data_IF_872567147192
#
_entry.id   IF_872567147192
#
_cell.length_a   1.000
_cell.length_b   1.000
_cell.length_c   1.000
_cell.angle_alpha   90.00
_cell.angle_beta   90.00
_cell.angle_gamma   90.00
#
_symmetry.space_group_name_H-M   'P 1'
#
loop_
_entity.id
_entity.type
_entity.pdbx_description
1 polymer ?
#
# COMPACT_ATOMS: atom_id res chain seq x y z
N UNK A 1 20.96 -39.39 35.36
CA UNK A 1 19.97 -38.43 34.92
C UNK A 1 18.36 -39.34 35.19
N UNK A 2 17.45 -38.63 35.74
CA UNK A 2 16.05 -38.56 35.94
C UNK A 2 15.42 -37.96 35.52
N UNK A 3 14.64 -38.52 34.50
CA UNK A 3 13.81 -37.27 33.18
C UNK A 3 12.27 -37.57 33.94
N UNK A 4 11.87 -36.33 34.58
CA UNK A 4 10.33 -36.43 35.48
C UNK A 4 9.42 -36.21 34.13
N UNK A 5 8.63 -37.71 33.71
CA UNK A 5 7.32 -37.15 32.93
C UNK A 5 6.21 -36.60 33.93
N UNK A 6 5.34 -35.21 33.38
CA UNK A 6 4.42 -34.64 33.53
C UNK A 6 3.03 -35.14 33.30
N UNK A 7 1.93 -35.42 33.92
CA UNK A 7 0.95 -36.19 34.00
C UNK A 7 -0.02 -35.33 34.24
N UNK A 8 -1.07 -34.82 33.79
CA UNK A 8 -2.56 -33.79 34.44
C UNK A 8 -3.47 -34.52 35.21
N UNK A 9 -4.06 -34.41 36.45
CA UNK A 9 -5.13 -34.96 36.85
C UNK A 9 -6.39 -34.64 36.53
N UNK A 10 -7.55 -35.54 35.89
CA UNK A 10 -8.98 -35.39 35.94
C UNK A 10 -9.80 -35.43 37.01
N UNK A 11 -10.57 -34.60 37.12
CA UNK A 11 -12.11 -35.23 37.53
C UNK A 11 -12.83 -33.98 37.92
N UNK A 12 -14.13 -33.18 37.50
CA UNK A 12 -15.20 -32.68 37.77
C UNK A 12 -16.08 -32.29 39.60
N UNK A 13 -16.85 -31.97 39.61
CA UNK A 13 -18.17 -31.81 40.13
C UNK A 13 -18.88 -30.32 39.93
N UNK A 14 -20.30 -30.43 39.88
CA UNK A 14 -20.60 -29.03 39.38
C UNK A 14 -21.27 -29.11 40.99
N UNK A 15 -22.19 -27.35 40.95
CA UNK A 15 -22.92 -27.13 41.68
C UNK A 15 -23.52 -25.76 41.07
N UNK A 16 -25.25 -25.66 41.44
CA UNK A 16 -26.05 -25.08 41.02
C UNK A 16 -26.14 -23.89 41.95
N UNK A 17 -27.05 -23.04 41.38
CA UNK A 17 -28.52 -22.09 41.24
C UNK A 17 -28.64 -20.61 41.56
N UNK A 18 -29.13 -20.19 40.72
CA UNK A 18 -30.41 -19.20 41.32
C UNK A 18 -29.88 -17.27 41.19
N UNK A 19 -30.84 -16.67 40.51
CA UNK A 19 -32.18 -15.84 40.39
C UNK A 19 -31.76 -13.91 40.37
N UNK A 20 -32.53 -13.71 39.18
CA UNK A 20 -33.54 -12.18 39.44
C UNK A 20 -32.44 -11.01 39.03
N UNK A 21 -33.42 -10.81 38.03
CA UNK A 21 -34.14 -9.41 37.38
C UNK A 21 -33.78 -7.63 37.49
N UNK A 22 -34.01 -7.57 36.28
CA UNK A 22 -34.90 -6.28 36.15
C UNK A 22 -35.21 -5.45 35.05
N UNK A 23 -35.87 -4.86 34.18
CA UNK A 23 -36.54 -3.81 33.67
C UNK A 23 -35.80 -3.59 31.92
N UNK A 24 -36.61 -2.83 31.49
CA UNK A 24 -38.35 -2.58 31.19
C UNK A 24 -37.86 -2.95 29.67
N UNK A 25 -39.51 -3.28 28.91
CA UNK A 25 -40.83 -1.86 28.88
C UNK A 25 -40.38 -0.69 27.84
N UNK A 26 -40.50 -0.75 26.64
CA UNK A 26 -41.92 -0.23 26.37
C UNK A 26 -41.72 0.19 24.72
N UNK A 27 -42.98 -0.46 23.43
CA UNK A 27 -43.46 -0.10 22.38
C UNK A 27 -42.86 0.72 21.14
N UNK A 28 -43.09 -0.40 20.36
CA UNK A 28 -44.24 -0.26 18.97
C UNK A 28 -44.33 1.35 18.20
N UNK A 29 -44.28 0.98 16.86
CA UNK A 29 -44.96 1.64 15.96
C UNK A 29 -44.69 1.06 14.55
N UNK A 30 -45.77 1.04 13.79
CA UNK A 30 -45.52 1.00 12.30
C UNK A 30 -45.24 1.89 11.33
N UNK A 31 -44.70 1.12 9.83
CA UNK A 31 -44.99 1.63 9.06
C UNK A 31 -45.58 2.61 8.39
N UNK A 32 -44.89 3.39 7.15
CA UNK A 32 -45.56 3.97 5.94
C UNK A 32 -44.22 3.89 4.98
N UNK A 33 -44.91 3.37 3.87
CA UNK A 33 -44.27 3.61 2.53
C UNK A 33 -44.17 4.62 1.86
N UNK A 34 -43.22 5.11 1.34
CA UNK A 34 -42.82 5.53 -0.10
C UNK A 34 -41.41 5.41 -0.96
N UNK A 35 -41.28 4.79 -2.03
CA UNK A 35 -40.51 4.37 -2.69
C UNK A 35 -40.24 6.73 -3.29
N UNK A 36 -39.70 6.74 -2.55
CA UNK A 36 -38.88 8.26 -3.32
C UNK A 36 -37.59 7.92 -4.03
N UNK A 37 -37.66 8.47 -5.06
CA UNK A 37 -36.34 7.98 -6.15
C UNK A 37 -35.36 9.04 -5.67
N UNK A 38 -34.11 8.17 -5.02
CA UNK A 38 -33.53 8.52 -4.32
C UNK A 38 -32.79 9.74 -5.73
N UNK A 39 -33.00 10.70 -5.57
CA UNK A 39 -32.30 11.81 -6.34
C UNK A 39 -30.92 11.39 -6.30
N UNK A 40 -30.41 11.73 -7.29
CA UNK A 40 -28.31 11.21 -7.34
C UNK A 40 -27.79 12.45 -7.08
N UNK A 41 -27.93 12.85 -5.33
CA UNK A 41 -27.11 13.33 -4.74
C UNK A 41 -25.47 12.91 -4.97
N UNK A 42 -25.06 11.93 -4.99
CA UNK A 42 -24.23 11.09 -5.14
C UNK A 42 -23.47 11.63 -6.02
N UNK A 43 -23.72 12.10 -6.98
CA UNK A 43 -22.76 12.82 -8.38
C UNK A 43 -21.94 13.98 -7.49
N UNK A 44 -22.77 15.41 -7.17
CA UNK A 44 -22.01 16.59 -6.52
C UNK A 44 -21.30 16.01 -5.56
N UNK A 45 -21.16 15.27 -4.75
CA UNK A 45 -19.99 14.86 -3.81
C UNK A 45 -18.91 13.99 -4.53
N UNK A 46 -19.00 13.65 -5.14
CA UNK A 46 -18.00 12.17 -5.90
C UNK A 46 -17.76 13.40 -7.06
N UNK A 47 -17.81 14.57 -7.91
CA UNK A 47 -17.25 15.11 -8.21
C UNK A 47 -16.12 15.94 -7.99
N UNK A 48 -16.89 16.73 -6.73
CA UNK A 48 -15.80 17.56 -5.83
C UNK A 48 -14.62 16.91 -5.52
N UNK A 49 -15.06 15.12 -4.59
CA UNK A 49 -14.04 14.09 -4.57
C UNK A 49 -12.97 14.13 -5.87
N UNK A 50 -13.48 14.10 -7.36
CA UNK A 50 -12.34 13.52 -8.14
C UNK A 50 -11.72 14.84 -8.57
N UNK A 51 -12.46 15.63 -8.18
CA UNK A 51 -11.37 17.11 -7.76
C UNK A 51 -10.35 17.17 -6.80
N UNK A 52 -10.87 16.61 -5.56
CA UNK A 52 -9.97 17.23 -5.23
C UNK A 52 -8.99 15.61 -4.91
N UNK A 53 -9.22 14.74 -4.90
CA UNK A 53 -8.52 13.40 -4.99
C UNK A 53 -9.28 12.75 -6.30
N UNK A 54 -8.08 13.10 -7.15
CA UNK A 54 -8.90 12.35 -8.70
C UNK A 54 -8.54 10.96 -8.62
N UNK A 55 -9.26 10.02 -8.96
CA UNK A 55 -8.99 8.67 -8.91
C UNK A 55 -7.63 7.92 -9.80
N UNK A 56 -7.65 8.75 -11.21
CA UNK A 56 -7.22 8.30 -12.21
C UNK A 56 -5.50 9.33 -12.12
N UNK A 57 -5.23 9.89 -10.71
CA UNK A 57 -4.18 10.65 -10.38
C UNK A 57 -3.10 9.61 -9.93
N UNK A 58 -1.84 9.71 -10.58
CA UNK A 58 -0.63 8.85 -10.07
C UNK A 58 -0.42 8.55 -8.04
N UNK A 59 -0.65 9.80 -7.85
CA UNK A 59 -0.40 9.88 -6.62
C UNK A 59 -1.48 9.53 -5.49
N UNK A 60 -2.61 9.32 -6.11
CA UNK A 60 -3.83 8.38 -5.30
C UNK A 60 -3.96 7.01 -5.44
N UNK A 61 -3.44 6.49 -6.80
CA UNK A 61 -3.33 4.83 -7.01
C UNK A 61 -2.77 4.55 -5.53
N UNK A 62 -3.86 3.50 -5.61
CA UNK A 62 -3.44 2.26 -4.60
C UNK A 62 -2.19 1.40 -4.80
N UNK A 63 -1.08 1.23 -3.26
CA UNK A 63 0.01 0.67 -3.77
C UNK A 63 0.62 -0.70 -4.61
N UNK A 64 -0.41 -1.83 -3.95
CA UNK A 64 -0.93 -2.73 -5.17
C UNK A 64 -1.33 -2.55 -6.81
N UNK A 65 -1.99 -1.59 -6.89
CA UNK A 65 -2.12 -1.20 -8.17
C UNK A 65 -0.43 -0.22 -9.12
N UNK A 66 0.02 -0.04 -8.47
CA UNK A 66 0.95 0.48 -8.86
C UNK A 66 1.92 -0.22 -9.02
N UNK A 67 2.41 -1.78 -7.95
CA UNK A 67 3.07 -2.76 -8.32
C UNK A 67 2.69 -3.47 -9.45
N UNK A 68 1.42 -3.62 -10.24
CA UNK A 68 0.51 -4.27 -11.24
C UNK A 68 0.83 -3.90 -12.23
N UNK A 69 0.81 -2.18 -11.89
CA UNK A 69 1.13 -1.53 -13.68
C UNK A 69 2.95 -1.52 -14.24
N UNK A 70 3.58 -1.25 -12.85
CA UNK A 70 5.06 -1.65 -12.89
C UNK A 70 5.20 -2.33 -13.73
N UNK A 71 4.98 -3.86 -14.64
CA UNK A 71 5.88 -4.25 -15.55
C UNK A 71 5.34 -4.03 -17.07
N UNK A 72 4.68 -3.32 -16.87
CA UNK A 72 3.79 -2.93 -18.37
C UNK A 72 4.87 -1.64 -18.60
N UNK A 73 5.05 -0.77 -17.99
CA UNK A 73 5.50 0.42 -18.12
C UNK A 73 7.47 0.01 -18.04
N UNK A 74 7.41 -0.73 -17.31
CA UNK A 74 9.17 -1.34 -18.00
C UNK A 74 9.21 -1.79 -19.27
N UNK A 75 8.31 -2.96 -19.52
CA UNK A 75 8.02 -3.05 -20.92
C UNK A 75 8.58 -2.41 -22.13
N UNK A 76 7.35 -1.06 -22.21
CA UNK A 76 6.89 0.46 -22.84
C UNK A 76 8.74 0.91 -22.81
N UNK A 77 9.21 0.74 -22.02
CA UNK A 77 10.55 1.55 -21.78
C UNK A 77 11.63 0.77 -22.25
N UNK A 78 11.12 -0.27 -22.23
CA UNK A 78 12.64 -1.46 -23.17
C UNK A 78 12.09 -1.39 -24.19
N UNK A 79 11.07 -1.42 -24.86
CA UNK A 79 10.51 -1.62 -26.30
C UNK A 79 11.06 -0.08 -26.88
N UNK A 80 11.17 0.72 -26.59
CA UNK A 80 10.71 2.16 -27.12
C UNK A 80 11.31 3.23 -25.86
N UNK A 81 12.75 3.02 -25.55
CA UNK A 81 13.96 4.09 -24.77
C UNK A 81 13.78 5.74 -25.31
N UNK A 82 13.10 6.20 -24.65
CA UNK A 82 13.14 7.90 -24.82
C UNK A 82 13.16 8.07 -23.49
N UNK A 83 13.37 9.76 -23.40
CA UNK A 83 13.11 10.39 -22.72
C UNK A 83 11.34 10.59 -21.97
N UNK A 84 10.55 10.80 -22.35
CA UNK A 84 8.81 10.78 -22.32
C UNK A 84 8.59 9.12 -21.79
N UNK A 85 9.08 8.34 -22.31
CA UNK A 85 8.72 6.52 -21.26
C UNK A 85 9.85 7.03 -20.19
N UNK A 86 11.24 7.64 -19.97
CA UNK A 86 12.03 7.86 -18.60
C UNK A 86 10.90 8.14 -17.78
N UNK A 87 10.16 9.42 -18.22
CA UNK A 87 9.60 10.13 -17.47
C UNK A 87 8.07 9.80 -16.85
N UNK A 88 8.02 8.77 -17.43
CA UNK A 88 6.56 7.96 -17.13
C UNK A 88 7.06 7.25 -15.91
N UNK A 89 7.95 6.14 -16.44
CA UNK A 89 8.74 5.29 -15.42
C UNK A 89 9.08 5.84 -14.08
N UNK A 90 10.02 7.24 -14.55
CA UNK A 90 10.34 7.95 -12.77
C UNK A 90 9.01 8.36 -12.42
N UNK A 91 7.99 8.65 -12.95
CA UNK A 91 6.67 9.02 -12.25
C UNK A 91 6.27 8.10 -10.97
N UNK A 92 6.14 7.06 -12.27
CA UNK A 92 5.37 5.78 -11.89
C UNK A 92 6.45 5.27 -10.10
N UNK A 93 7.88 5.12 -10.58
CA UNK A 93 8.63 4.95 -9.27
C UNK A 93 8.38 6.10 -7.86
N UNK A 94 8.33 7.33 -7.98
CA UNK A 94 7.83 7.97 -7.28
C UNK A 94 6.33 7.67 -6.60
N UNK A 95 5.69 7.27 -7.30
CA UNK A 95 4.46 7.01 -6.86
C UNK A 95 4.32 6.24 -5.88
N UNK A 96 5.19 4.80 -6.35
CA UNK A 96 5.06 3.70 -5.65
C UNK A 96 6.10 3.75 -4.32
N UNK A 97 7.28 4.69 -4.26
CA UNK A 97 8.14 5.14 -3.42
C UNK A 97 7.26 5.84 -2.40
N UNK A 98 6.78 7.09 -2.71
CA UNK A 98 5.07 7.49 -1.67
C UNK A 98 4.79 7.22 -0.96
N UNK A 99 3.92 6.37 -1.67
CA UNK A 99 3.07 5.28 -1.17
C UNK A 99 3.54 4.41 0.23
N UNK A 100 4.75 3.47 -0.08
CA UNK A 100 5.26 2.63 0.54
C UNK A 100 5.60 3.63 1.92
N UNK A 101 6.47 4.92 1.68
CA UNK A 101 6.84 5.74 2.77
C UNK A 101 5.51 6.17 3.61
N UNK A 102 4.39 6.32 3.07
CA UNK A 102 3.45 6.84 3.47
C UNK A 102 2.68 5.32 4.57
N UNK A 103 2.67 4.44 3.74
CA UNK A 103 2.52 3.37 4.75
C UNK A 103 3.26 3.22 5.76
N UNK A 104 4.93 3.26 5.91
CA UNK A 104 5.79 2.71 6.83
C UNK A 104 5.52 3.91 8.14
N UNK A 105 5.09 5.22 7.46
CA UNK A 105 5.43 6.42 8.65
C UNK A 105 4.19 6.49 9.03
N UNK A 106 2.90 6.00 8.79
CA UNK A 106 1.61 5.48 9.39
C UNK A 106 1.79 4.60 10.72
N UNK A 107 2.76 3.29 9.91
CA UNK A 107 3.14 2.04 11.06
C UNK A 107 3.81 3.06 12.17
N UNK A 108 4.73 3.69 11.92
CA UNK A 108 5.90 4.19 12.98
C UNK A 108 5.63 5.26 13.62
N UNK A 109 4.20 6.12 13.37
CA UNK A 109 3.53 6.83 14.33
C UNK A 109 2.90 5.92 15.43
N UNK A 110 2.13 4.43 14.95
CA UNK A 110 1.70 3.74 15.90
C UNK A 110 2.93 3.17 16.74
N UNK A 111 4.30 3.14 16.28
CA UNK A 111 5.31 2.42 17.08
C UNK A 111 6.69 3.54 16.92
N UNK A 112 6.70 3.84 18.58
CA UNK A 112 7.09 5.02 19.07
C UNK A 112 8.40 4.68 19.41
N UNK A 113 8.95 3.99 18.78
CA UNK A 113 11.03 3.59 18.29
C UNK A 113 11.15 3.48 16.79
N UNK A 114 11.95 4.53 16.27
CA UNK A 114 12.71 3.78 15.84
C UNK A 114 13.51 5.04 14.58
N UNK A 115 14.68 5.96 15.01
CA UNK A 115 14.92 7.17 14.60
C UNK A 115 16.03 6.54 13.31
N UNK A 116 15.85 5.15 13.19
CA UNK A 116 17.07 4.83 12.63
C UNK A 116 16.44 3.98 10.83
N UNK A 117 15.55 4.10 10.91
CA UNK A 117 14.87 3.28 9.78
C UNK A 117 14.07 4.38 8.86
N UNK A 118 14.03 5.82 9.27
CA UNK A 118 13.59 6.84 8.34
C UNK A 118 15.09 6.63 7.85
N UNK A 119 16.10 6.91 8.36
CA UNK A 119 17.64 7.14 7.85
C UNK A 119 18.16 6.30 6.51
N UNK A 120 17.47 4.99 6.80
CA UNK A 120 17.80 3.82 5.59
C UNK A 120 17.11 3.69 4.61
N UNK A 121 15.83 4.32 4.58
CA UNK A 121 14.96 4.51 3.18
C UNK A 121 15.08 5.83 2.82
N UNK A 122 15.54 6.89 3.39
CA UNK A 122 15.59 8.35 2.30
C UNK A 122 17.16 7.39 1.93
N UNK A 123 18.12 6.65 2.54
CA UNK A 123 19.10 6.26 1.68
C UNK A 123 18.75 5.24 0.37
N UNK A 124 18.24 4.63 0.80
CA UNK A 124 17.82 3.99 -0.40
C UNK A 124 16.96 4.44 -1.66
N UNK A 125 16.33 5.74 -1.36
CA UNK A 125 15.44 6.45 -2.30
C UNK A 125 17.01 7.07 -2.82
N UNK A 126 17.48 7.78 -2.32
CA UNK A 126 18.78 8.39 -2.97
C UNK A 126 19.16 7.50 -4.21
N UNK A 127 19.37 6.20 -3.50
CA UNK A 127 20.17 4.87 -4.95
C UNK A 127 19.44 5.26 -6.09
N UNK A 128 17.69 5.07 -5.45
CA UNK A 128 17.00 5.01 -6.96
C UNK A 128 16.87 5.97 -7.39
N UNK A 129 17.08 7.48 -6.88
CA UNK A 129 17.35 8.62 -7.66
C UNK A 129 18.44 8.43 -8.54
N UNK A 130 19.61 7.67 -8.40
CA UNK A 130 21.00 7.99 -8.88
C UNK A 130 21.08 6.72 -9.61
N UNK A 131 19.65 5.84 -9.61
CA UNK A 131 19.70 4.71 -10.69
C UNK A 131 18.87 5.24 -11.85
N UNK A 132 18.05 6.03 -11.41
CA UNK A 132 17.23 7.06 -12.83
C UNK A 132 17.89 7.88 -13.55
N UNK A 133 19.04 8.53 -13.24
CA UNK A 133 19.81 9.58 -13.44
C UNK A 133 20.39 8.33 -14.72
N UNK A 134 21.15 7.35 -13.75
CA UNK A 134 22.08 6.68 -15.39
C UNK A 134 20.80 5.82 -15.89
N UNK A 135 19.70 5.71 -16.08
CA UNK A 135 18.96 5.45 -16.89
C UNK A 135 18.77 6.43 -18.30
N UNK A 136 18.75 7.61 -17.52
CA UNK A 136 18.66 8.87 -18.41
C UNK A 136 20.47 8.90 -19.01
N UNK A 137 21.45 8.26 -18.72
CA UNK A 137 22.67 8.86 -19.09
C UNK A 137 22.71 7.53 -20.35
N UNK A 138 22.11 6.52 -19.74
CA UNK A 138 21.80 5.32 -20.99
C UNK A 138 21.36 5.67 -22.30
N UNK A 139 20.13 5.74 -22.16
CA UNK A 139 19.40 6.45 -23.41
C UNK A 139 19.95 7.64 -24.39
N UNK A 140 20.86 8.61 -23.68
CA UNK A 140 21.73 9.36 -24.52
C UNK A 140 22.48 8.51 -25.46
N UNK A 141 22.86 7.64 -24.95
CA UNK A 141 24.44 7.27 -25.63
C UNK A 141 23.90 6.33 -26.52
N UNK A 142 24.75 6.38 -27.99
CA UNK A 142 24.26 5.77 -28.90
C UNK A 142 24.74 4.09 -28.77
N UNK A 143 25.69 3.82 -27.51
CA UNK A 143 25.86 2.22 -27.18
C UNK A 143 25.06 1.19 -26.30
N UNK A 144 23.95 1.63 -26.57
CA UNK A 144 23.03 1.44 -25.62
C UNK A 144 23.09 -0.18 -25.63
N UNK A 145 22.71 -1.24 -24.60
CA UNK A 145 22.47 -2.52 -24.71
C UNK A 145 20.84 -2.39 -23.90
N UNK A 146 20.01 -2.54 -24.88
CA UNK A 146 18.52 -3.28 -23.46
C UNK A 146 19.01 -4.31 -22.58
N UNK A 147 19.76 -4.80 -22.59
CA UNK A 147 20.61 -5.62 -21.66
C UNK A 147 20.90 -4.76 -20.07
N UNK A 148 21.92 -3.46 -20.03
CA UNK A 148 21.88 -2.68 -19.41
C UNK A 148 21.13 -1.77 -18.53
N UNK A 149 19.62 -1.46 -19.55
CA UNK A 149 18.72 -1.01 -19.04
C UNK A 149 17.61 -1.75 -18.21
N UNK A 150 17.88 -3.09 -19.14
CA UNK A 150 16.83 -4.24 -18.10
C UNK A 150 17.32 -4.77 -16.26
N UNK A 151 18.58 -4.67 -17.14
CA UNK A 151 19.67 -4.49 -15.03
C UNK A 151 19.17 -3.68 -14.18
N UNK A 152 19.69 -2.15 -14.90
CA UNK A 152 18.77 -1.14 -13.94
C UNK A 152 17.74 -0.49 -13.91
N UNK A 153 16.96 -1.56 -14.71
CA UNK A 153 15.16 -1.65 -13.93
C UNK A 153 15.40 -2.57 -12.68
N UNK A 154 15.53 -3.67 -12.73
CA UNK A 154 15.79 -4.75 -11.89
C UNK A 154 16.50 -4.42 -10.73
N UNK A 155 17.26 -3.82 -10.80
CA UNK A 155 18.13 -3.02 -9.49
C UNK A 155 17.33 -2.29 -9.05
N UNK A 156 16.21 -1.29 -9.30
CA UNK A 156 15.45 -0.36 -8.82
C UNK A 156 14.23 -0.93 -8.52
N UNK A 157 13.62 -1.92 -8.80
CA UNK A 157 13.07 -2.94 -8.15
C UNK A 157 13.11 -3.69 -6.99
N UNK A 158 14.21 -4.02 -6.71
CA UNK A 158 14.66 -4.20 -5.73
C UNK A 158 14.79 -3.35 -4.40
N UNK A 159 15.57 -2.38 -5.10
CA UNK A 159 15.41 -1.09 -3.84
C UNK A 159 13.89 -0.98 -3.76
N UNK A 160 13.16 -0.77 -4.51
CA UNK A 160 11.93 -0.79 -4.14
C UNK A 160 11.26 -1.46 -2.89
N UNK A 161 11.81 -2.65 -3.20
CA UNK A 161 10.83 -4.11 -2.05
C UNK A 161 11.56 -3.85 -1.24
N UNK A 162 13.12 -3.38 -1.17
CA UNK A 162 13.82 -3.24 0.56
C UNK A 162 13.33 -2.10 1.17
N UNK A 163 12.59 -0.85 0.48
CA UNK A 163 11.79 -0.15 1.16
C UNK A 163 10.28 -0.05 1.94
N UNK A 164 10.24 -1.23 1.43
CA UNK A 164 9.06 -2.19 1.76
C UNK A 164 9.04 -2.99 3.16
N UNK A 165 9.95 -3.45 3.27
CA UNK A 165 10.69 -4.77 4.07
C UNK A 165 10.39 -4.09 5.31
#
# INVERSE_FOLDING_TARGET
MKVLTYQPPRKETETKSASKNKKAGTSSLNSLSQPEAIENVSSSFLDILEEIVPSKSETTKDLNSLWRELPDIEKRFLDFASIENLEIYQKHIQAITKAVIDQNMRVETLSRKMKGEAKKIYHVVKIIDEKIQILAELIMNEGNSAFKLLKSLTDIRGLLLDIQE
#
